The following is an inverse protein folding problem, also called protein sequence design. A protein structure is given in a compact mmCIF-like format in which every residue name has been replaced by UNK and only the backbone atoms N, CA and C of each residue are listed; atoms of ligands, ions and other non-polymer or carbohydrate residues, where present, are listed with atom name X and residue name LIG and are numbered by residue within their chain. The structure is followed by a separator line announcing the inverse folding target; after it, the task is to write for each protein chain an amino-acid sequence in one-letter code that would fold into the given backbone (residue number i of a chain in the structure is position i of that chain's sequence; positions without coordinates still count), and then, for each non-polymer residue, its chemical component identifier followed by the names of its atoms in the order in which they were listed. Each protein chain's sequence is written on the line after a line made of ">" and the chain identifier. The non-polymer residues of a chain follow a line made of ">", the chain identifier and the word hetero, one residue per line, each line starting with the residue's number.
data_IF_150725265093
#
_entry.id   IF_150725265093
#
_cell.length_a   1.000
_cell.length_b   1.000
_cell.length_c   1.000
_cell.angle_alpha   90.00
_cell.angle_beta   90.00
_cell.angle_gamma   90.00
#
_symmetry.space_group_name_H-M   'P 1'
#
loop_
_entity.id
_entity.type
_entity.pdbx_description
1 polymer ?
#
# COMPACT_ATOMS: atom_id res chain seq x y z
N UNK A 1 -5.44 -2.89 -1.91
CA UNK A 1 -5.30 -1.74 -3.36
C UNK A 1 -6.99 -1.26 -3.11
N UNK A 2 -7.90 -2.77 -3.66
CA UNK A 2 -9.30 -2.13 -3.88
C UNK A 2 -9.86 -1.28 -2.52
N UNK A 3 -10.08 -1.76 -1.31
CA UNK A 3 -10.61 -1.82 -0.10
C UNK A 3 -10.54 -0.21 -0.09
N UNK A 4 -9.33 0.40 -0.04
CA UNK A 4 -8.41 1.68 0.07
C UNK A 4 -8.94 2.68 -0.74
N UNK A 5 -9.07 2.20 -2.23
CA UNK A 5 -9.91 3.15 -3.33
C UNK A 5 -10.95 3.72 -3.28
N UNK A 6 -11.95 2.64 -2.83
CA UNK A 6 -13.09 2.44 -2.35
C UNK A 6 -13.46 2.90 -1.33
N UNK A 7 -13.24 3.07 -0.36
CA UNK A 7 -13.02 4.60 0.91
C UNK A 7 -12.24 5.98 0.81
N UNK A 8 -11.32 5.74 -0.47
CA UNK A 8 -10.93 7.23 -0.66
C UNK A 8 -12.11 7.94 -1.55
N UNK A 9 -12.42 7.33 -2.44
CA UNK A 9 -13.63 7.50 -3.43
C UNK A 9 -14.65 7.78 -2.46
N UNK A 10 -15.02 7.20 -1.54
CA UNK A 10 -16.32 7.73 -0.98
C UNK A 10 -16.48 8.44 0.00
N UNK A 11 -15.25 9.11 0.43
CA UNK A 11 -15.08 9.99 0.95
C UNK A 11 -14.64 11.45 0.24
N UNK A 12 -14.37 11.30 -1.25
CA UNK A 12 -13.93 12.57 -1.88
C UNK A 12 -14.87 12.64 -2.52
N UNK A 13 -16.12 11.89 -3.19
CA UNK A 13 -17.29 11.63 -4.02
C UNK A 13 -17.26 13.03 -4.42
N UNK A 14 -17.83 14.03 -3.75
CA UNK A 14 -18.50 15.31 -4.10
C UNK A 14 -17.23 16.63 -4.31
N UNK A 15 -15.84 16.00 -4.47
CA UNK A 15 -14.89 16.84 -5.00
C UNK A 15 -13.79 16.33 -6.00
N UNK A 16 -14.30 16.48 -7.34
CA UNK A 16 -14.01 15.68 -8.52
C UNK A 16 -12.08 16.17 -8.45
N UNK A 17 -11.92 17.32 -8.12
CA UNK A 17 -10.26 17.83 -8.13
C UNK A 17 -9.09 16.46 -7.50
N UNK A 18 -10.20 15.90 -6.27
CA UNK A 18 -8.89 14.93 -5.94
C UNK A 18 -9.51 13.87 -5.99
N UNK A 19 -10.20 13.63 -6.65
CA UNK A 19 -10.87 12.12 -7.03
C UNK A 19 -9.43 11.51 -7.91
N UNK A 20 -8.46 12.09 -8.90
CA UNK A 20 -7.16 11.28 -9.39
C UNK A 20 -6.34 10.94 -7.83
N UNK A 21 -6.29 11.39 -6.70
CA UNK A 21 -5.66 11.35 -5.51
C UNK A 21 -5.22 9.87 -5.12
N UNK A 22 -6.64 8.79 -5.25
CA UNK A 22 -7.06 7.70 -5.36
C UNK A 22 -5.84 6.56 -4.91
N UNK A 23 -4.79 6.68 -5.97
CA UNK A 23 -3.21 5.79 -5.87
C UNK A 23 -2.85 6.35 -4.48
N UNK A 24 -2.88 7.35 -4.15
CA UNK A 24 -2.08 8.06 -2.76
C UNK A 24 -2.21 6.55 -1.51
N UNK A 25 -3.58 6.59 -0.83
CA UNK A 25 -3.66 6.03 0.00
C UNK A 25 -3.29 4.43 -0.55
N UNK A 26 -3.48 4.05 -1.70
CA UNK A 26 -2.73 2.71 -1.96
C UNK A 26 -1.82 2.21 -1.81
N UNK A 27 -0.43 3.09 -2.18
CA UNK A 27 0.98 3.12 -2.03
C UNK A 27 1.58 2.21 -0.71
N UNK A 28 1.89 1.61 -0.49
CA UNK A 28 2.59 0.77 0.86
C UNK A 28 4.42 1.37 1.02
N UNK A 29 4.33 2.00 2.22
CA UNK A 29 5.69 2.34 2.50
C UNK A 29 6.73 1.09 2.61
N UNK A 30 7.41 0.14 1.64
CA UNK A 30 8.24 -0.29 2.06
C UNK A 30 9.29 -0.38 2.68
N UNK A 31 10.26 0.48 2.82
CA UNK A 31 11.25 1.16 3.89
C UNK A 31 9.97 0.83 5.12
N UNK A 32 9.25 1.27 5.65
CA UNK A 32 8.84 1.08 6.60
C UNK A 32 8.45 0.14 7.11
N UNK A 33 7.90 -1.32 6.26
CA UNK A 33 6.90 -2.36 6.57
C UNK A 33 8.76 -3.43 6.75
N UNK A 34 9.56 -3.28 5.93
CA UNK A 34 11.01 -3.90 6.22
C UNK A 34 11.80 -3.24 7.65
N UNK A 35 11.32 -2.35 8.03
CA UNK A 35 11.74 -2.01 9.34
C UNK A 35 11.37 -2.47 10.71
N UNK A 36 9.80 -2.29 10.30
CA UNK A 36 8.34 -3.79 11.50
C UNK A 36 9.03 -4.85 11.30
N UNK A 37 9.34 -5.92 9.80
CA UNK A 37 9.44 -6.91 10.01
C UNK A 37 10.84 -7.29 10.38
N UNK A 38 11.88 -6.23 10.27
CA UNK A 38 12.66 -6.91 11.04
C UNK A 38 13.13 -6.34 12.68
N UNK A 39 12.36 -5.02 13.27
CA UNK A 39 11.99 -5.42 14.32
C UNK A 39 11.24 -6.47 15.43
N UNK A 40 10.34 -7.43 14.58
CA UNK A 40 9.25 -8.17 14.91
C UNK A 40 10.34 -9.65 14.16
N UNK A 41 11.17 -9.64 13.45
CA UNK A 41 12.37 -11.02 13.28
C UNK A 41 11.93 -11.68 14.17
N UNK A 42 11.82 -11.85 15.37
CA UNK A 42 11.79 -13.17 16.31
C UNK A 42 10.40 -13.92 16.33
N UNK A 43 9.36 -12.76 15.82
CA UNK A 43 7.68 -13.24 15.96
C UNK A 43 7.15 -13.70 14.43
N UNK A 44 7.96 -12.96 13.30
CA UNK A 44 6.95 -13.20 12.11
C UNK A 44 8.09 -14.44 11.52
N UNK A 45 7.44 -15.50 10.89
CA UNK A 45 8.10 -16.89 10.44
C UNK A 45 8.59 -16.33 8.89
N UNK A 46 9.55 -17.08 8.28
CA UNK A 46 10.48 -16.66 7.03
C UNK A 46 9.41 -16.17 5.78
N UNK A 47 8.46 -17.34 5.77
CA UNK A 47 7.34 -17.20 4.70
C UNK A 47 6.68 -15.86 5.02
N UNK A 48 6.21 -15.58 6.10
CA UNK A 48 5.18 -14.39 6.01
C UNK A 48 6.15 -13.49 6.11
N UNK A 49 7.64 -13.55 6.51
CA UNK A 49 8.37 -12.27 6.39
C UNK A 49 8.48 -12.29 4.55
N UNK A 50 8.77 -13.36 3.74
CA UNK A 50 9.12 -13.14 2.30
C UNK A 50 7.37 -12.60 1.76
N UNK A 51 6.51 -13.29 2.27
CA UNK A 51 5.30 -13.04 1.72
C UNK A 51 4.78 -11.30 1.64
N UNK A 52 4.97 -10.83 2.98
CA UNK A 52 4.62 -9.57 2.93
C UNK A 52 5.54 -7.98 2.39
N UNK A 53 7.31 -8.47 2.32
CA UNK A 53 7.66 -7.82 1.40
C UNK A 53 7.71 -8.02 0.08
N UNK A 54 7.36 -9.47 -0.37
CA UNK A 54 6.68 -9.29 -1.75
C UNK A 54 5.52 -8.83 -1.85
N UNK A 55 4.45 -8.92 -1.15
CA UNK A 55 2.91 -8.09 -1.75
C UNK A 55 3.15 -6.57 -1.83
N UNK A 56 4.21 -5.89 -0.48
CA UNK A 56 4.63 -4.72 -0.55
C UNK A 56 5.47 -4.00 -1.84
N UNK A 57 6.21 -4.99 -2.47
CA UNK A 57 7.13 -4.83 -3.33
C UNK A 57 6.12 -4.76 -4.98
N UNK A 58 5.33 -5.67 -5.11
CA UNK A 58 4.36 -5.70 -6.21
C UNK A 58 3.34 -4.28 -5.90
N UNK A 59 2.72 -4.05 -4.84
CA UNK A 59 1.85 -2.82 -4.05
C UNK A 59 2.48 -1.41 -5.09
N UNK A 60 3.55 -1.18 -4.34
CA UNK A 60 4.67 -0.11 -4.90
C UNK A 60 5.00 0.10 -6.14
N UNK A 61 4.68 -1.10 -7.11
CA UNK A 61 4.88 -1.24 -8.13
C UNK A 61 3.79 -1.10 -9.30
N UNK A 62 2.60 -1.14 -8.88
CA UNK A 62 1.05 -0.82 -9.20
C UNK A 62 1.04 0.08 -9.26
N UNK A 63 0.99 1.25 -8.03
CA UNK A 63 0.73 2.51 -7.53
C UNK A 63 1.23 3.58 -8.74
N UNK A 64 2.46 3.61 -9.29
CA UNK A 64 2.95 4.75 -10.39
C UNK A 64 2.12 4.51 -11.75
N UNK A 65 1.75 3.46 -11.98
CA UNK A 65 1.14 3.21 -13.08
C UNK A 65 -0.41 3.44 -12.96
N UNK A 66 -0.77 3.73 -11.78
CA UNK A 66 -2.33 4.16 -11.32
C UNK A 66 -2.43 5.84 -11.58
N UNK A 67 -1.19 6.07 -11.02
CA UNK A 67 -1.21 7.69 -10.84
C UNK A 67 -0.87 8.37 -12.05
N UNK A 68 -0.09 7.77 -13.26
CA UNK A 68 0.19 7.98 -14.70
C UNK A 68 -1.50 8.41 -15.27
#
# INVERSE_FOLDING_TARGET
>A
MVVHALIYIFFNYDKPGLIKGWAVPIATDTAFVLGIVSFFSRHISLELRTFIIGFSLIDDAFAPIILS
#
